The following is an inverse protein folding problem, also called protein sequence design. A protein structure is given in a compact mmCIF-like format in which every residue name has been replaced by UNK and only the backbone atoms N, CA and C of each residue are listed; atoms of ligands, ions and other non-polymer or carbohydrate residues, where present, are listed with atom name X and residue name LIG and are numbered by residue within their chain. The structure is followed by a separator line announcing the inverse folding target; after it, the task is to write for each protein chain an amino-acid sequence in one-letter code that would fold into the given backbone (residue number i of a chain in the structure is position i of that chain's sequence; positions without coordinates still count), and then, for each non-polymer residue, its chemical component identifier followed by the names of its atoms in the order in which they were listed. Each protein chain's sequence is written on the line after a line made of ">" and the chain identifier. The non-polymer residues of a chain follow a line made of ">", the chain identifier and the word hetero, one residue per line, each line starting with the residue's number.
data_IF_601536717178
#
_entry.id   IF_601536717178
#
_cell.length_a   1.000
_cell.length_b   1.000
_cell.length_c   1.000
_cell.angle_alpha   90.00
_cell.angle_beta   90.00
_cell.angle_gamma   90.00
#
_symmetry.space_group_name_H-M   'P 1'
#
loop_
_entity.id
_entity.type
_entity.pdbx_description
1 polymer ?
#
# COMPACT_ATOMS: atom_id res chain seq x y z
N UNK A 1 12.07 1.15 -0.25
CA UNK A 1 11.21 0.80 0.89
C UNK A 1 10.41 2.36 1.16
N UNK A 2 11.09 3.40 0.62
CA UNK A 2 10.11 5.07 0.68
C UNK A 2 8.87 4.63 0.59
N UNK A 3 8.33 3.89 -1.09
CA UNK A 3 6.78 4.45 -1.30
C UNK A 3 5.77 3.67 0.04
N UNK A 4 6.21 2.48 0.77
CA UNK A 4 5.49 1.41 1.36
C UNK A 4 5.07 2.29 2.52
N UNK A 5 5.99 3.39 2.78
CA UNK A 5 5.90 4.37 3.83
C UNK A 5 5.19 5.68 3.91
N UNK A 6 5.19 6.13 2.48
CA UNK A 6 4.82 7.19 2.00
C UNK A 6 3.16 6.62 1.68
N UNK A 7 3.42 5.71 1.43
CA UNK A 7 0.93 5.34 1.06
C UNK A 7 0.61 5.11 2.43
N UNK A 8 1.37 4.43 3.36
CA UNK A 8 0.68 4.40 4.43
C UNK A 8 0.18 5.82 5.49
N UNK A 9 1.51 6.37 5.07
CA UNK A 9 1.36 7.80 5.71
C UNK A 9 0.53 8.56 5.18
N UNK A 10 0.35 8.69 3.84
CA UNK A 10 -1.24 8.89 2.87
C UNK A 10 -2.28 8.72 3.23
N UNK A 11 -2.37 7.51 3.44
CA UNK A 11 -3.70 6.65 4.27
C UNK A 11 -3.76 7.37 5.55
N UNK A 12 -2.53 7.31 6.69
CA UNK A 12 -3.11 8.23 7.82
C UNK A 12 -3.73 9.22 7.81
N UNK A 13 -2.84 10.23 7.01
CA UNK A 13 -3.48 12.00 6.55
C UNK A 13 -4.42 11.94 6.31
N UNK A 14 -5.18 10.65 5.58
CA UNK A 14 -6.46 10.90 4.47
C UNK A 14 -5.74 11.42 3.36
N UNK A 15 -4.80 11.35 2.91
CA UNK A 15 -4.25 12.46 1.54
C UNK A 15 -4.34 11.36 0.09
N UNK A 16 -5.69 10.85 0.03
CA UNK A 16 -5.91 9.89 -1.16
C UNK A 16 -5.65 10.22 -2.23
N UNK A 17 -5.19 11.42 -2.99
CA UNK A 17 -4.23 11.66 -3.66
C UNK A 17 -3.03 11.41 -3.91
N UNK A 18 -2.24 11.69 -2.82
CA UNK A 18 -0.57 10.62 -2.21
C UNK A 18 -0.95 9.00 -2.66
N UNK A 19 -2.03 8.63 -1.84
CA UNK A 19 -1.84 7.18 -1.88
C UNK A 19 -2.52 6.25 -3.16
N UNK A 20 -3.45 7.68 -4.32
CA UNK A 20 -3.55 6.93 -5.29
C UNK A 20 -2.47 6.96 -6.61
N UNK A 21 -1.58 8.48 -6.14
CA UNK A 21 -0.55 8.71 -7.45
C UNK A 21 0.19 7.36 -7.23
N UNK A 22 0.13 6.57 -6.08
CA UNK A 22 1.23 5.36 -6.08
C UNK A 22 1.00 4.45 -6.14
N UNK A 23 -0.17 4.21 -6.76
CA UNK A 23 -0.98 3.09 -7.14
C UNK A 23 -0.73 2.56 -8.42
N UNK A 24 -0.32 1.47 -8.80
CA UNK A 24 0.39 0.87 -10.24
C UNK A 24 -1.04 1.23 -11.33
N UNK A 25 -0.78 1.63 -12.40
CA UNK A 25 -2.38 1.51 -13.33
C UNK A 25 -2.55 0.60 -13.79
N UNK A 26 -2.24 -0.29 -13.35
CA UNK A 26 -2.74 -1.87 -14.00
C UNK A 26 -3.69 -2.51 -12.45
N UNK A 27 -3.27 -2.27 -11.55
CA UNK A 27 -3.70 -2.36 -10.28
C UNK A 27 -5.46 -2.77 -10.49
N UNK A 28 -5.86 -3.49 -9.67
CA UNK A 28 -7.44 -3.55 -9.88
C UNK A 28 -7.95 -4.54 -8.91
N UNK A 29 -8.98 -4.35 -8.79
CA UNK A 29 -10.16 -5.67 -8.22
C UNK A 29 -9.46 -6.81 -8.09
N UNK A 30 -8.35 -7.25 -8.80
CA UNK A 30 -7.94 -8.54 -9.12
C UNK A 30 -6.77 -8.66 -8.28
N UNK A 31 -6.67 -7.74 -8.19
CA UNK A 31 -5.14 -7.73 -7.98
C UNK A 31 -5.14 -6.97 -6.29
N UNK A 32 -6.44 -6.78 -5.62
CA UNK A 32 -6.92 -6.79 -4.25
C UNK A 32 -6.42 -4.96 -3.90
N UNK A 33 -5.70 -4.59 -5.14
CA UNK A 33 -5.68 -2.98 -4.51
C UNK A 33 -5.86 -2.00 -5.80
N UNK A 34 -7.15 -1.27 -5.31
CA UNK A 34 -7.44 -0.23 -6.49
C UNK A 34 -7.50 1.09 -5.86
N UNK A 35 -8.19 2.04 -6.72
CA UNK A 35 -8.04 3.78 -6.32
C UNK A 35 -9.31 3.77 -4.89
N UNK A 36 -8.20 4.40 -4.12
CA UNK A 36 -8.92 4.97 -2.84
C UNK A 36 -9.86 5.93 -2.84
N UNK A 37 -11.12 5.67 -2.38
CA UNK A 37 -12.16 5.95 -2.37
C UNK A 37 -12.23 7.51 -1.04
N UNK A 38 -12.54 8.55 -1.52
CA UNK A 38 -13.07 9.56 -0.60
C UNK A 38 -13.49 9.05 0.95
N UNK A 39 -14.71 7.86 0.89
CA UNK A 39 -15.10 7.40 1.92
C UNK A 39 -13.78 6.67 2.79
N UNK A 40 -13.16 6.12 2.32
CA UNK A 40 -11.91 5.06 2.44
C UNK A 40 -11.08 5.97 2.98
N UNK A 41 -10.48 6.84 2.72
CA UNK A 41 -9.78 8.33 2.92
C UNK A 41 -10.24 8.77 4.44
N UNK A 42 -11.57 8.96 4.64
CA UNK A 42 -12.50 9.15 5.51
C UNK A 42 -12.42 8.20 6.91
N UNK A 43 -12.09 6.71 6.28
CA UNK A 43 -12.39 5.91 7.09
C UNK A 43 -10.89 5.95 7.26
N UNK A 44 -9.63 6.10 6.72
CA UNK A 44 -8.50 6.08 7.26
C UNK A 44 -8.17 6.93 8.40
N UNK A 45 -8.57 8.05 8.11
CA UNK A 45 -8.34 9.57 8.73
C UNK A 45 -8.21 9.46 10.16
N UNK A 46 -9.83 8.81 10.36
CA UNK A 46 -11.01 8.91 11.36
C UNK A 46 -10.52 7.37 12.42
N UNK A 47 -9.24 6.39 11.96
CA UNK A 47 -8.78 5.17 12.37
C UNK A 47 -7.36 5.26 11.97
N UNK A 48 -6.65 5.67 12.92
CA UNK A 48 -4.97 6.16 13.10
C UNK A 48 -4.55 4.53 12.40
N UNK A 49 -3.72 5.09 11.21
CA UNK A 49 -2.66 4.05 10.26
C UNK A 49 -1.34 3.62 11.05
N UNK A 50 -1.09 2.76 11.01
CA UNK A 50 0.14 2.68 11.50
C UNK A 50 1.21 1.54 10.95
N UNK A 51 1.92 2.03 10.16
CA UNK A 51 3.13 0.87 9.18
C UNK A 51 4.24 0.38 10.50
N UNK A 52 3.78 -0.98 11.15
CA UNK A 52 4.42 -0.83 12.16
C UNK A 52 6.13 -2.10 11.99
N UNK A 53 6.15 -3.07 10.54
CA UNK A 53 7.03 -3.61 9.91
C UNK A 53 6.96 -3.68 8.36
N UNK A 54 8.03 -3.70 7.86
CA UNK A 54 7.93 -3.39 6.50
C UNK A 54 9.34 -4.41 5.90
N UNK A 55 9.05 -5.89 5.89
CA UNK A 55 10.63 -6.47 5.29
C UNK A 55 10.04 -6.92 3.88
N UNK A 56 11.26 -6.62 2.64
CA UNK A 56 11.11 -8.03 1.57
C UNK A 56 11.92 -8.77 1.31
N UNK A 57 10.43 -9.71 1.02
CA UNK A 57 10.65 -11.10 0.65
C UNK A 57 10.53 -11.88 -0.55
N UNK A 58 10.55 -11.10 -1.61
CA UNK A 58 11.05 -11.32 -3.05
C UNK A 58 11.42 -10.00 -3.47
N UNK A 59 12.63 -10.16 -4.37
CA UNK A 59 13.29 -8.98 -5.21
C UNK A 59 13.55 -9.41 -6.30
N UNK A 60 13.20 -8.74 -7.67
CA UNK A 60 13.43 -9.22 -8.71
C UNK A 60 13.37 -7.58 -9.40
N UNK A 61 14.17 -7.56 -10.97
CA UNK A 61 14.36 -6.53 -11.52
C UNK A 61 12.97 -5.71 -11.82
N UNK A 62 11.98 -5.71 -11.68
CA UNK A 62 10.66 -5.33 -12.28
C UNK A 62 9.54 -5.73 -11.43
N UNK A 63 9.70 -6.40 -9.77
CA UNK A 63 8.71 -7.04 -8.93
C UNK A 63 9.41 -6.68 -7.82
N UNK A 64 9.36 -6.33 -6.98
CA UNK A 64 9.18 -6.44 -4.95
C UNK A 64 8.25 -7.06 -4.47
N UNK A 65 8.06 -8.06 -3.39
CA UNK A 65 7.51 -8.32 -2.75
C UNK A 65 7.82 -7.66 -1.19
N UNK A 66 6.99 -7.05 -0.34
CA UNK A 66 7.08 -6.67 0.70
C UNK A 66 5.90 -7.12 1.52
N UNK A 67 6.47 -8.02 2.44
CA UNK A 67 5.93 -8.06 3.82
C UNK A 67 5.56 -6.87 5.14
N UNK A 68 4.56 -6.61 5.21
CA UNK A 68 3.78 -5.41 5.62
C UNK A 68 2.89 -5.76 6.76
N UNK A 69 3.18 -5.65 8.18
CA UNK A 69 2.79 -5.07 9.35
C UNK A 69 1.87 -3.92 9.71
N UNK A 70 0.49 -3.94 9.65
CA UNK A 70 -0.07 -2.59 9.66
C UNK A 70 -1.25 -2.40 10.90
N UNK A 71 -1.57 -1.60 11.70
CA UNK A 71 -2.28 -1.37 12.75
C UNK A 71 -3.27 -0.34 11.85
N UNK A 72 -4.21 -0.70 12.45
CA UNK A 72 -5.92 0.12 11.55
C UNK A 72 -6.89 -0.08 12.66
N UNK A 73 -7.00 1.14 13.59
CA UNK A 73 -8.04 0.96 13.99
C UNK A 73 -8.17 0.30 15.42
N UNK A 74 -6.78 -0.22 16.29
CA UNK A 74 -6.27 -0.70 17.07
C UNK A 74 -6.25 -2.59 16.62
N UNK A 75 -6.53 -2.42 15.32
CA UNK A 75 -6.07 -4.09 14.93
C UNK A 75 -5.21 -4.34 13.91
N UNK A 76 -4.55 -4.85 14.66
CA UNK A 76 -2.91 -5.71 13.66
C UNK A 76 -3.48 -6.73 12.90
N UNK A 77 -2.72 -6.45 11.63
CA UNK A 77 -2.49 -7.28 10.50
C UNK A 77 -1.31 -7.30 9.68
N UNK A 78 -0.78 -8.83 9.45
CA UNK A 78 0.35 -8.61 8.52
C UNK A 78 -0.16 -9.38 6.87
N UNK A 79 0.31 -8.13 5.44
CA UNK A 79 -0.52 -8.59 4.24
C UNK A 79 1.09 -8.59 3.90
N UNK A 80 1.11 -8.96 2.31
CA UNK A 80 1.60 -9.11 1.36
C UNK A 80 1.52 -8.09 0.49
N UNK A 81 2.57 -7.29 -0.03
CA UNK A 81 2.17 -6.08 -0.68
C UNK A 81 3.19 -6.53 -2.11
N UNK A 82 2.90 -6.61 -3.33
CA UNK A 82 3.57 -6.90 -4.77
C UNK A 82 3.81 -4.99 -5.16
N UNK A 83 5.27 -4.84 -5.09
CA UNK A 83 5.46 -3.61 -6.06
C UNK A 83 5.69 -3.26 -7.43
N UNK A 84 5.61 -2.32 -8.33
CA UNK A 84 5.86 -3.25 -9.63
C UNK A 84 6.60 -2.12 -10.10
N UNK A 85 7.55 -1.69 -11.23
CA UNK A 85 8.47 -0.66 -11.87
C UNK A 85 7.24 0.17 -13.20
N UNK A 86 6.91 1.18 -12.64
CA UNK A 86 5.84 1.52 -13.99
C UNK A 86 7.26 3.47 -13.76
N UNK A 87 7.39 3.45 -15.20
CA UNK A 87 8.13 4.70 -15.89
C UNK A 87 9.77 4.88 -14.82
N UNK A 88 9.83 3.80 -14.05
CA UNK A 88 10.98 3.88 -13.32
C UNK A 88 11.16 3.95 -11.95
N UNK A 89 9.81 4.46 -11.57
CA UNK A 89 9.21 4.09 -10.16
C UNK A 89 8.80 3.54 -9.92
N UNK A 90 8.90 2.72 -8.71
CA UNK A 90 7.89 1.83 -7.83
C UNK A 90 6.86 2.09 -7.68
N UNK A 91 5.49 1.06 -7.83
CA UNK A 91 3.67 1.63 -7.43
C UNK A 91 3.93 0.13 -6.73
N UNK A 92 2.78 0.56 -5.77
CA UNK A 92 1.66 -0.24 -5.83
C UNK A 92 0.90 -1.03 -6.36
N UNK A 93 1.02 -2.45 -6.62
CA UNK A 93 0.42 -3.23 -7.50
C UNK A 93 -0.87 -4.00 -7.39
N UNK A 94 -0.37 -4.97 -5.90
CA UNK A 94 -1.48 -5.66 -5.60
C UNK A 94 -1.33 -6.42 -4.13
N UNK A 95 -1.92 -6.74 -3.25
CA UNK A 95 -2.17 -7.65 -2.65
C UNK A 95 -1.72 -9.03 -2.80
N UNK A 96 -0.51 -9.69 -2.59
CA UNK A 96 -0.44 -11.19 -2.52
C UNK A 96 -1.23 -11.82 -1.21
N UNK A 97 -2.46 -12.91 -1.59
CA UNK A 97 -2.83 -13.48 -0.74
C UNK A 97 -1.77 -14.73 -1.17
N UNK A 98 -1.33 -15.66 0.33
CA UNK A 98 -0.75 -16.80 0.52
C UNK A 98 -2.00 -17.83 -0.05
#
# INVERSE_FOLDING_TARGET
>A
MDIIETWHSALDDGDIDTANNLIHENASEETGVTEITEGQGEFYNGNSVTLDNTEIVEEDDNVVVVEVTTTVAGNTETSTLELRSQDGAWKVYGIRDE
#
